data_IF_957552436925
#
_entry.id   IF_957552436925
#
_cell.length_a   1.000
_cell.length_b   1.000
_cell.length_c   1.000
_cell.angle_alpha   90.00
_cell.angle_beta   90.00
_cell.angle_gamma   90.00
#
_symmetry.space_group_name_H-M   'P 1'
#
loop_
_entity.id
_entity.type
_entity.pdbx_description
1 polymer ?
#
# COMPACT_ATOMS: atom_id res chain seq x y z
N UNK A 1 17.76 -9.81 -12.24
CA UNK A 1 16.36 -9.52 -12.77
C UNK A 1 16.22 -11.25 -13.86
N UNK A 2 14.90 -11.67 -13.34
CA UNK A 2 14.20 -13.05 -13.75
C UNK A 2 12.99 -12.80 -14.16
N UNK A 3 13.13 -12.96 -15.38
CA UNK A 3 12.20 -13.05 -16.66
C UNK A 3 10.87 -14.07 -16.67
N UNK A 4 9.87 -13.54 -16.59
CA UNK A 4 8.58 -14.19 -16.15
C UNK A 4 7.62 -14.31 -16.97
N UNK A 5 7.61 -13.89 -18.15
CA UNK A 5 7.03 -13.33 -19.26
C UNK A 5 6.00 -14.74 -19.79
N UNK A 6 7.06 -15.94 -20.03
CA UNK A 6 6.31 -17.00 -20.32
C UNK A 6 5.25 -17.46 -19.31
N UNK A 7 4.88 -16.55 -18.39
CA UNK A 7 4.08 -17.61 -17.16
C UNK A 7 2.97 -16.95 -17.69
N UNK A 8 1.66 -17.75 -16.94
CA UNK A 8 0.01 -17.26 -16.98
C UNK A 8 -0.22 -16.87 -16.24
N UNK A 9 -0.34 -15.78 -16.49
CA UNK A 9 -1.55 -14.72 -15.59
C UNK A 9 -2.39 -15.19 -14.95
N UNK A 10 -2.28 -14.93 -13.56
CA UNK A 10 -2.80 -15.69 -12.13
C UNK A 10 -2.93 -14.74 -11.37
N UNK A 11 -4.03 -14.71 -10.61
CA UNK A 11 -4.84 -13.65 -9.53
C UNK A 11 -3.77 -14.02 -8.01
N UNK A 12 -2.97 -13.31 -7.47
CA UNK A 12 -1.27 -13.39 -6.41
C UNK A 12 -2.25 -12.84 -5.55
N UNK A 13 -2.37 -13.32 -4.37
CA UNK A 13 -2.54 -12.80 -2.61
C UNK A 13 -1.01 -13.15 -2.56
N UNK A 14 -1.21 -12.11 -1.58
CA UNK A 14 0.62 -11.86 -0.30
C UNK A 14 0.03 -11.16 0.68
N UNK A 15 -0.23 -12.08 1.82
CA UNK A 15 -0.41 -11.21 3.11
C UNK A 15 0.93 -11.02 3.85
N UNK A 16 1.06 -10.13 5.01
CA UNK A 16 2.39 -9.48 5.45
C UNK A 16 1.47 -9.34 7.11
N UNK A 17 2.58 -9.37 8.12
CA UNK A 17 2.00 -8.32 9.51
C UNK A 17 3.53 -7.94 9.91
N UNK A 18 3.52 -6.97 10.97
CA UNK A 18 4.08 -6.31 11.86
C UNK A 18 3.49 -5.98 12.67
N UNK A 19 4.54 -5.27 13.89
CA UNK A 19 4.01 -4.71 15.37
C UNK A 19 5.61 -4.17 15.51
N UNK A 20 5.00 -3.39 16.84
CA UNK A 20 5.56 -1.91 16.91
C UNK A 20 5.66 -1.95 18.48
N UNK A 21 6.68 -2.68 18.96
CA UNK A 21 6.77 -1.94 20.72
C UNK A 21 7.06 -1.02 20.61
N UNK A 22 6.07 -0.39 21.70
CA UNK A 22 5.72 0.84 22.36
C UNK A 22 5.80 0.65 24.16
N UNK A 23 5.96 1.49 24.69
CA UNK A 23 5.62 2.31 26.58
C UNK A 23 4.32 2.35 26.36
N UNK A 24 3.69 1.26 27.55
CA UNK A 24 2.05 2.02 27.53
C UNK A 24 1.60 3.31 27.65
N UNK A 25 2.43 4.29 27.98
CA UNK A 25 1.57 5.44 28.49
C UNK A 25 1.44 5.98 27.29
N UNK A 26 2.57 5.73 26.00
CA UNK A 26 2.32 6.41 24.45
C UNK A 26 1.32 5.49 24.18
N UNK A 27 1.02 4.39 24.27
CA UNK A 27 -0.01 3.60 23.51
C UNK A 27 -1.46 4.51 24.22
N UNK A 28 -1.35 4.69 25.61
CA UNK A 28 -2.83 5.56 26.00
C UNK A 28 -3.22 6.96 25.63
N UNK A 29 -1.92 7.61 25.12
CA UNK A 29 -1.90 8.51 24.29
C UNK A 29 -2.56 8.67 22.95
N UNK A 30 -2.17 7.79 22.07
CA UNK A 30 -2.76 7.42 21.30
C UNK A 30 -4.15 6.95 20.57
N UNK A 31 -4.77 6.61 22.07
CA UNK A 31 -5.86 5.43 21.97
C UNK A 31 -6.58 7.04 22.26
N UNK A 32 -6.44 7.59 23.56
CA UNK A 32 -7.31 9.19 23.58
C UNK A 32 -7.34 10.28 22.65
N UNK A 33 -6.04 10.07 21.80
CA UNK A 33 -6.40 11.00 20.19
C UNK A 33 -5.49 12.38 20.85
N UNK A 34 -4.53 12.35 22.03
CA UNK A 34 -4.24 13.13 22.69
C UNK A 34 -2.51 13.44 22.20
N UNK A 35 -2.44 13.20 20.98
CA UNK A 35 -1.23 12.94 20.37
C UNK A 35 -0.77 14.41 19.32
N UNK A 36 -0.10 15.19 19.95
CA UNK A 36 0.48 16.49 19.04
C UNK A 36 0.50 16.51 17.89
N UNK A 37 0.82 15.07 17.42
CA UNK A 37 0.99 14.81 15.62
C UNK A 37 -0.04 14.89 15.18
N UNK A 38 -1.45 14.12 15.64
CA UNK A 38 -2.88 13.86 15.24
C UNK A 38 -2.84 12.58 15.22
N UNK A 39 -4.28 11.75 14.49
CA UNK A 39 -3.98 10.17 14.51
C UNK A 39 -3.13 9.75 13.61
N UNK A 40 -1.93 8.75 14.52
CA UNK A 40 -1.09 7.73 14.30
C UNK A 40 -1.16 6.95 13.55
N UNK A 41 -2.80 6.45 13.75
CA UNK A 41 -3.43 4.89 12.78
C UNK A 41 -3.37 5.48 11.68
N UNK A 42 -4.50 6.53 11.45
CA UNK A 42 -4.63 6.72 10.06
C UNK A 42 -3.50 7.38 9.69
N UNK A 43 -2.35 7.87 10.19
CA UNK A 43 -1.67 7.96 9.14
C UNK A 43 -0.71 7.14 8.75
N UNK A 44 -0.53 6.17 9.77
CA UNK A 44 -0.05 4.76 9.35
C UNK A 44 -0.28 4.24 8.52
N UNK A 45 -1.92 3.93 8.76
CA UNK A 45 -1.99 3.45 7.08
C UNK A 45 -2.04 3.74 6.06
N UNK A 46 -2.14 5.30 5.86
CA UNK A 46 -2.03 5.72 4.97
C UNK A 46 -0.12 5.41 4.30
N UNK A 47 0.92 5.87 5.27
CA UNK A 47 1.98 5.32 4.82
C UNK A 47 2.09 4.29 4.12
N UNK A 48 1.80 3.14 4.74
CA UNK A 48 1.58 1.93 4.60
C UNK A 48 1.23 1.22 3.09
N UNK A 49 -0.09 2.13 2.86
CA UNK A 49 -0.89 1.55 1.19
C UNK A 49 0.37 2.73 0.14
N UNK A 50 0.63 4.02 0.56
CA UNK A 50 1.50 4.35 -0.21
C UNK A 50 2.94 3.38 -0.77
N UNK A 51 3.22 3.22 0.55
CA UNK A 51 4.49 2.38 0.66
C UNK A 51 4.23 1.09 -0.04
N UNK A 52 3.10 0.20 -0.14
CA UNK A 52 3.20 -1.00 -0.59
C UNK A 52 3.16 -0.73 -2.39
N UNK A 53 2.57 0.69 -2.51
CA UNK A 53 2.65 1.18 -4.13
C UNK A 53 3.14 1.73 -4.41
N UNK A 54 4.61 2.21 -4.18
CA UNK A 54 6.14 2.90 -4.48
C UNK A 54 6.52 1.87 -4.15
N UNK A 55 7.01 1.00 -3.34
CA UNK A 55 7.94 -0.45 -3.16
C UNK A 55 7.63 -1.16 -4.64
N UNK A 56 6.52 -1.30 -5.30
CA UNK A 56 6.78 -1.48 -6.26
C UNK A 56 8.04 -0.95 -7.26
N UNK A 57 8.25 0.30 -7.18
CA UNK A 57 9.12 0.96 -8.07
C UNK A 57 10.41 1.25 -7.43
N UNK A 58 10.68 1.28 -6.10
CA UNK A 58 11.93 0.98 -5.33
C UNK A 58 12.33 -0.46 -5.43
N UNK A 59 12.00 -1.63 -4.99
CA UNK A 59 12.89 -2.86 -5.30
C UNK A 59 13.22 -3.11 -6.57
N UNK A 60 14.15 -3.55 -6.86
CA UNK A 60 15.21 -3.76 -7.85
C UNK A 60 14.96 -5.16 -8.22
N UNK A 61 14.18 -6.17 -7.28
CA UNK A 61 14.09 -7.44 -7.88
C UNK A 61 12.45 -7.39 -7.98
N UNK A 62 11.86 -6.48 -7.88
CA UNK A 62 9.79 -6.60 -8.53
C UNK A 62 9.87 -6.10 -9.56
N UNK A 63 8.83 -7.44 -10.55
CA UNK A 63 8.78 -7.24 -12.00
C UNK A 63 7.85 -6.43 -11.92
N UNK A 64 7.56 -5.62 -12.76
CA UNK A 64 7.07 -4.10 -13.29
C UNK A 64 5.96 -4.38 -13.72
N UNK A 65 5.43 -5.65 -13.94
CA UNK A 65 4.36 -6.40 -14.70
C UNK A 65 2.51 -5.66 -14.42
N UNK A 66 2.51 -5.49 -13.13
CA UNK A 66 1.64 -4.73 -12.20
C UNK A 66 0.80 -3.21 -12.45
N UNK A 67 1.76 -2.48 -13.31
CA UNK A 67 1.82 -1.48 -12.93
C UNK A 67 0.77 -0.75 -14.07
N UNK A 68 -0.24 -1.34 -15.45
CA UNK A 68 -0.03 -0.52 -16.30
C UNK A 68 -2.17 -0.56 -16.25
N UNK A 69 -2.50 -1.81 -14.96
CA UNK A 69 -4.00 -1.81 -15.69
C UNK A 69 -5.29 -0.51 -15.01
N UNK A 70 -4.43 0.25 -14.26
CA UNK A 70 -5.65 1.38 -13.44
C UNK A 70 -5.90 2.46 -14.11
N UNK A 71 -5.39 2.76 -15.27
CA UNK A 71 -5.43 4.22 -16.13
C UNK A 71 -6.60 3.67 -17.27
N UNK A 72 -7.68 2.92 -17.22
CA UNK A 72 -8.06 3.41 -18.49
C UNK A 72 -9.74 2.75 -18.42
N UNK A 73 -10.46 3.49 -17.56
CA UNK A 73 -11.80 3.41 -17.06
C UNK A 73 -12.32 4.51 -16.81
N UNK A 74 -12.46 5.83 -17.26
CA UNK A 74 -13.63 6.46 -16.85
C UNK A 74 -13.68 7.50 -18.17
N UNK A 75 -14.17 7.02 -19.80
CA UNK A 75 -14.75 8.03 -20.74
C UNK A 75 -16.06 7.50 -20.92
N UNK A 76 -17.23 7.46 -19.91
CA UNK A 76 -18.58 7.83 -20.24
C UNK A 76 -19.02 8.05 -20.62
N UNK A 77 -19.64 7.71 -22.05
CA UNK A 77 -20.14 8.52 -22.61
C UNK A 77 -21.43 9.66 -22.74
N UNK A 78 -21.41 11.27 -22.74
CA UNK A 78 -22.40 11.96 -22.44
C UNK A 78 -23.17 11.93 -24.08
N UNK A 79 -23.71 11.12 -24.43
CA UNK A 79 -24.97 11.30 -25.27
C UNK A 79 -26.39 11.82 -25.07
N UNK A 80 -26.35 12.87 -25.41
CA UNK A 80 -27.68 13.59 -25.97
C UNK A 80 -27.85 14.88 -26.58
#
# INVERSE_FOLDING_TARGET
MVDVSGKAETVREARAEAYVEMQATTLAMIIDGSHHKGDVFATARIAGIQAAKTHLGADPAVSSADAQQSGSQSAGAAGT
#
